data_IF_090052351221
#
_entry.id   IF_090052351221
#
_cell.length_a   1.000
_cell.length_b   1.000
_cell.length_c   1.000
_cell.angle_alpha   90.00
_cell.angle_beta   90.00
_cell.angle_gamma   90.00
#
_symmetry.space_group_name_H-M   'P 1'
#
loop_
_entity.id
_entity.type
_entity.pdbx_description
1 polymer ?
#
# COMPACT_ATOMS: atom_id res chain seq x y z
N UNK A 1 -9.68 -23.16 41.90
CA UNK A 1 -9.95 -21.68 41.56
C UNK A 1 -8.46 -22.49 40.58
N UNK A 2 -8.40 -20.90 39.62
CA UNK A 2 -7.52 -20.72 38.72
C UNK A 2 -8.14 -21.62 37.92
N UNK A 3 -8.78 -21.14 36.74
CA UNK A 3 -9.00 -20.97 35.38
C UNK A 3 -9.85 -20.40 34.47
N UNK A 4 -9.98 -19.01 34.68
CA UNK A 4 -11.05 -18.07 34.32
C UNK A 4 -10.43 -16.85 33.84
N UNK A 5 -8.95 -16.54 34.42
CA UNK A 5 -8.25 -15.63 33.83
C UNK A 5 -7.17 -15.41 32.49
N UNK A 6 -7.67 -16.33 31.80
CA UNK A 6 -6.54 -16.52 29.91
C UNK A 6 -7.51 -16.03 29.00
N UNK A 7 -8.96 -15.96 29.03
CA UNK A 7 -9.67 -15.31 28.33
C UNK A 7 -9.54 -13.80 28.14
N UNK A 8 -9.63 -13.25 28.87
CA UNK A 8 -10.07 -11.96 28.85
C UNK A 8 -8.33 -11.22 28.31
N UNK A 9 -7.15 -11.54 28.50
CA UNK A 9 -6.51 -10.51 28.28
C UNK A 9 -6.49 -10.42 26.55
N UNK A 10 -6.48 -11.06 25.64
CA UNK A 10 -6.27 -11.48 24.30
C UNK A 10 -7.23 -10.40 23.68
N UNK A 11 -8.39 -9.98 24.26
CA UNK A 11 -9.55 -9.42 23.62
C UNK A 11 -8.97 -7.79 23.81
N UNK A 12 -8.05 -7.45 24.50
CA UNK A 12 -7.58 -5.52 24.66
C UNK A 12 -7.21 -5.14 23.38
N UNK A 13 -6.21 -6.11 22.50
CA UNK A 13 -5.10 -4.96 21.60
C UNK A 13 -6.37 -5.28 20.04
N UNK A 14 -7.66 -4.88 20.37
CA UNK A 14 -8.50 -4.69 19.36
C UNK A 14 -8.59 -3.48 18.69
N UNK A 15 -7.38 -2.94 17.59
CA UNK A 15 -6.95 -1.38 17.12
C UNK A 15 -8.46 -1.38 16.10
N UNK A 16 -8.92 -0.65 16.53
CA UNK A 16 -10.43 -0.30 16.11
C UNK A 16 -10.14 1.18 15.48
N UNK A 17 -10.27 1.50 13.47
CA UNK A 17 -10.43 2.50 12.90
C UNK A 17 -11.75 2.97 13.07
N UNK A 18 -11.54 4.72 12.86
CA UNK A 18 -12.90 5.14 12.54
C UNK A 18 -12.94 6.00 11.14
N UNK A 19 -13.80 6.56 10.73
CA UNK A 19 -13.91 7.26 9.52
C UNK A 19 -12.51 7.80 9.46
N UNK A 20 -11.71 7.79 7.99
CA UNK A 20 -11.50 8.74 7.88
C UNK A 20 -11.27 9.75 7.10
N UNK A 21 -10.96 11.50 7.73
CA UNK A 21 -11.04 12.27 7.58
C UNK A 21 -10.03 12.76 6.19
N UNK A 22 -10.50 13.40 4.94
CA UNK A 22 -9.74 13.79 4.25
C UNK A 22 -9.04 15.44 4.45
N UNK A 23 -8.09 15.01 4.63
CA UNK A 23 -7.13 16.84 5.00
C UNK A 23 -7.02 17.71 3.90
N UNK A 24 -6.39 16.38 2.84
CA UNK A 24 -6.02 17.12 1.10
C UNK A 24 -5.85 16.63 0.25
N UNK A 25 -6.82 17.12 -1.19
CA UNK A 25 -7.10 16.21 -2.03
C UNK A 25 -5.77 17.03 -3.27
N UNK A 26 -5.28 15.88 -3.75
CA UNK A 26 -4.32 16.50 -4.47
C UNK A 26 -4.89 15.71 -5.75
N UNK A 27 -4.30 16.05 -7.02
CA UNK A 27 -4.07 15.53 -8.13
C UNK A 27 -3.72 13.57 -8.18
N UNK A 28 -2.63 13.63 -7.79
CA UNK A 28 -2.09 12.51 -7.55
C UNK A 28 -2.32 11.52 -6.62
N UNK A 29 -2.39 12.53 -5.01
CA UNK A 29 -2.24 11.97 -4.19
C UNK A 29 -3.21 12.38 -3.25
N UNK A 30 -3.59 11.72 -1.80
CA UNK A 30 -4.77 12.22 -1.29
C UNK A 30 -4.38 12.21 0.37
N UNK A 31 -4.30 13.11 1.32
CA UNK A 31 -3.98 13.04 2.75
C UNK A 31 -5.12 12.47 3.24
N UNK A 32 -5.48 12.31 4.41
CA UNK A 32 -6.78 11.54 5.31
C UNK A 32 -5.79 11.66 7.01
N UNK A 33 -6.76 11.81 7.83
CA UNK A 33 -6.97 11.77 9.33
C UNK A 33 -7.13 10.69 9.31
N UNK A 34 -7.36 9.38 9.95
CA UNK A 34 -7.52 8.63 10.26
C UNK A 34 -7.57 7.96 11.96
N UNK A 35 -8.61 8.50 12.62
CA UNK A 35 -8.60 8.54 14.09
C UNK A 35 -8.73 6.87 14.13
N UNK A 36 -8.22 6.53 15.52
CA UNK A 36 -8.14 4.84 15.86
C UNK A 36 -8.48 4.86 17.47
N UNK A 37 -8.92 3.42 18.05
CA UNK A 37 -8.99 3.54 19.31
C UNK A 37 -8.33 2.22 20.00
N UNK A 38 -7.37 2.04 20.68
CA UNK A 38 -6.57 0.82 20.71
C UNK A 38 -6.40 0.91 22.70
N UNK A 39 -6.59 -0.24 23.01
CA UNK A 39 -6.42 -0.38 24.29
C UNK A 39 -6.82 0.80 25.46
N UNK A 40 -8.05 0.98 24.84
CA UNK A 40 -8.63 2.47 25.44
C UNK A 40 -8.68 3.90 25.31
N UNK A 41 -7.11 4.14 24.66
CA UNK A 41 -6.70 4.97 24.51
C UNK A 41 -7.01 5.82 22.72
N UNK A 42 -7.45 6.91 22.69
CA UNK A 42 -7.52 7.55 21.22
C UNK A 42 -6.34 7.89 20.31
N UNK A 43 -5.94 7.88 19.45
CA UNK A 43 -5.07 8.38 18.36
C UNK A 43 -5.47 8.51 17.15
N UNK A 44 -4.60 9.18 16.19
CA UNK A 44 -4.78 9.96 15.00
C UNK A 44 -4.14 9.36 14.21
N UNK A 45 -3.75 8.86 13.31
CA UNK A 45 -3.24 8.34 12.10
C UNK A 45 -2.97 9.38 10.73
N UNK A 46 -1.68 9.51 10.54
CA UNK A 46 -1.70 10.58 8.92
C UNK A 46 -1.79 9.58 7.65
N UNK A 47 -2.06 9.35 7.01
CA UNK A 47 -2.57 8.47 5.76
C UNK A 47 -1.95 9.01 4.39
N UNK A 48 -1.08 8.63 3.76
CA UNK A 48 -1.34 9.12 2.30
C UNK A 48 -1.62 8.12 1.22
N UNK A 49 -2.13 8.19 0.49
CA UNK A 49 -2.77 7.24 -0.81
C UNK A 49 -3.30 7.60 -1.79
N UNK A 50 -3.03 6.97 -2.76
CA UNK A 50 -3.74 7.48 -4.13
C UNK A 50 -5.17 7.01 -4.33
N UNK A 51 -5.57 6.41 -3.25
CA UNK A 51 -7.06 6.04 -3.06
C UNK A 51 -7.34 5.62 -1.67
N UNK A 52 -8.94 6.22 -1.10
CA UNK A 52 -9.26 6.54 -0.34
C UNK A 52 -8.67 5.13 0.46
N UNK A 53 -9.08 4.67 1.42
CA UNK A 53 -8.50 3.56 2.35
C UNK A 53 -9.74 2.83 2.84
N UNK A 54 -11.03 3.58 2.53
CA UNK A 54 -12.29 3.22 2.60
C UNK A 54 -12.71 2.40 1.36
N UNK A 55 -11.51 2.35 0.28
CA UNK A 55 -12.11 2.19 -0.93
C UNK A 55 -12.04 0.48 -1.05
N UNK A 56 -13.11 -0.19 -0.48
CA UNK A 56 -13.36 -1.95 -0.50
C UNK A 56 -13.45 -2.30 -2.15
N UNK A 57 -13.80 -1.34 -3.32
CA UNK A 57 -13.42 -1.52 -4.87
C UNK A 57 -12.22 -2.06 -5.04
N UNK A 58 -10.98 -0.97 -5.02
CA UNK A 58 -9.33 -1.54 -5.32
C UNK A 58 -9.25 -2.32 -4.24
N UNK A 59 -8.08 -3.66 -4.76
CA UNK A 59 -7.92 -3.91 -4.02
C UNK A 59 -6.03 -4.07 -3.62
N UNK A 60 -5.76 -3.40 -5.14
CA UNK A 60 -4.59 -2.56 -5.05
C UNK A 60 -4.21 -1.19 -6.06
N UNK A 61 -3.11 -0.85 -5.65
CA UNK A 61 -3.11 0.54 -6.98
C UNK A 61 -2.28 0.18 -8.11
N UNK A 62 -1.67 -0.71 -8.12
CA UNK A 62 -0.15 -0.91 -9.09
C UNK A 62 -0.02 -2.56 -8.93
N UNK A 63 1.13 -2.70 -10.10
CA UNK A 63 2.00 -3.41 -9.78
C UNK A 63 3.56 -3.65 -9.89
N UNK A 64 4.55 -4.42 -9.63
CA UNK A 64 5.85 -4.87 -9.83
C UNK A 64 5.60 -5.83 -10.68
N UNK A 65 6.70 -5.47 -11.45
CA UNK A 65 7.19 -7.05 -12.13
C UNK A 65 8.31 -7.10 -12.29
N UNK A 66 8.67 -8.53 -11.99
CA UNK A 66 9.72 -9.17 -11.96
C UNK A 66 10.19 -9.93 -13.07
N UNK A 67 10.99 -9.03 -14.25
CA UNK A 67 11.01 -9.75 -15.61
C UNK A 67 12.75 -10.57 -15.38
N UNK A 68 12.28 -11.62 -15.88
CA UNK A 68 13.22 -13.01 -15.68
C UNK A 68 13.11 -13.22 -17.74
N UNK A 69 14.59 -13.14 -18.00
CA UNK A 69 15.06 -13.72 -19.27
C UNK A 69 16.04 -14.24 -19.20
N UNK A 70 15.60 -15.26 -20.24
CA UNK A 70 17.45 -16.65 -20.08
C UNK A 70 18.17 -15.96 -21.12
N UNK A 71 19.17 -15.93 -20.70
CA UNK A 71 20.23 -15.71 -22.36
C UNK A 71 20.10 -17.26 -22.89
N UNK A 72 20.29 -16.99 -24.11
CA UNK A 72 19.81 -18.37 -24.96
C UNK A 72 21.38 -18.99 -25.42
N UNK A 73 22.57 -18.24 -25.17
CA UNK A 73 23.45 -18.78 -25.69
C UNK A 73 24.56 -19.08 -24.10
N UNK A 74 24.25 -18.61 -23.14
CA UNK A 74 24.95 -19.36 -21.82
C UNK A 74 23.74 -19.91 -20.79
N UNK A 75 22.05 -20.00 -20.92
CA UNK A 75 21.50 -20.40 -20.49
C UNK A 75 21.28 -19.78 -19.29
N UNK A 76 21.61 -18.82 -18.80
CA UNK A 76 21.58 -17.81 -17.81
C UNK A 76 20.48 -17.21 -17.54
N UNK A 77 19.96 -17.11 -16.12
CA UNK A 77 19.12 -16.14 -16.32
C UNK A 77 19.28 -14.98 -15.84
N UNK A 78 18.87 -13.76 -16.56
CA UNK A 78 19.06 -12.21 -16.50
C UNK A 78 17.78 -12.00 -15.95
N UNK A 79 17.61 -10.75 -14.53
CA UNK A 79 16.65 -9.98 -14.57
C UNK A 79 16.65 -8.45 -14.49
N UNK A 80 15.41 -8.32 -15.54
CA UNK A 80 15.48 -6.85 -15.93
C UNK A 80 15.62 -5.95 -14.99
N UNK A 81 15.95 -4.81 -14.87
CA UNK A 81 15.62 -3.24 -13.79
C UNK A 81 15.92 -2.27 -14.78
N UNK A 82 15.26 -1.28 -14.67
CA UNK A 82 15.10 -0.26 -14.46
C UNK A 82 15.70 1.01 -14.14
N UNK A 83 16.74 1.58 -14.87
CA UNK A 83 17.06 3.20 -14.50
C UNK A 83 16.36 4.35 -14.94
N UNK A 84 15.34 4.67 -13.51
CA UNK A 84 14.26 5.76 -13.58
C UNK A 84 14.88 6.99 -13.10
N UNK A 85 14.37 8.46 -13.36
CA UNK A 85 14.65 9.01 -12.39
C UNK A 85 13.68 9.60 -11.61
N UNK A 86 13.44 9.70 -10.57
CA UNK A 86 12.12 9.44 -9.65
C UNK A 86 12.23 11.44 -8.93
N UNK A 87 11.38 12.06 -9.35
CA UNK A 87 10.85 13.08 -8.74
C UNK A 87 11.16 13.54 -7.70
N UNK A 88 10.47 12.55 -6.60
CA UNK A 88 9.99 13.11 -4.83
C UNK A 88 11.16 12.74 -4.06
N UNK A 89 12.36 12.12 -5.24
CA UNK A 89 14.26 11.66 -4.33
C UNK A 89 14.97 12.83 -5.13
N UNK A 90 14.48 13.20 -6.06
CA UNK A 90 15.64 13.97 -7.33
C UNK A 90 16.67 13.32 -7.48
N UNK A 91 16.93 11.61 -8.04
CA UNK A 91 18.13 11.24 -8.45
C UNK A 91 17.33 10.20 -9.08
N UNK A 92 18.18 9.28 -9.42
CA UNK A 92 18.27 8.14 -10.04
C UNK A 92 17.93 6.51 -9.14
N UNK A 93 17.24 6.27 -9.86
CA UNK A 93 17.01 4.58 -8.85
C UNK A 93 17.09 3.66 -10.03
N UNK A 94 17.54 2.55 -9.36
CA UNK A 94 17.13 1.58 -9.91
C UNK A 94 16.01 0.34 -9.36
N UNK A 95 15.40 0.21 -9.83
CA UNK A 95 13.59 -0.44 -9.83
C UNK A 95 13.39 -1.51 -10.58
N UNK A 96 12.72 -2.31 -10.29
CA UNK A 96 11.96 -3.47 -11.09
C UNK A 96 10.88 -2.70 -11.80
N UNK A 97 10.22 -2.85 -13.01
CA UNK A 97 9.20 -2.36 -14.03
C UNK A 97 8.24 -2.16 -13.20
N UNK A 98 7.28 -1.17 -12.54
CA UNK A 98 6.07 -0.81 -12.41
C UNK A 98 5.44 -0.17 -12.87
N UNK A 99 4.15 -0.19 -12.61
CA UNK A 99 2.72 0.49 -12.75
C UNK A 99 1.67 0.63 -12.56
N UNK A 100 0.84 1.48 -12.60
CA UNK A 100 -0.30 1.56 -11.53
C UNK A 100 -1.43 0.91 -13.10
N UNK A 101 -2.24 0.81 -11.86
CA UNK A 101 -3.43 -0.36 -12.94
C UNK A 101 -4.33 0.87 -13.33
N UNK A 102 -4.42 0.48 -14.63
CA UNK A 102 -5.58 1.61 -15.47
C UNK A 102 -6.79 1.17 -14.94
N UNK A 103 -7.41 2.74 -15.22
CA UNK A 103 -9.13 2.52 -15.01
C UNK A 103 -9.82 1.52 -15.46
N UNK A 104 -10.87 1.31 -15.21
CA UNK A 104 -11.56 0.18 -16.43
C UNK A 104 -12.37 0.53 -17.33
N UNK A 105 -12.45 1.81 -16.90
CA UNK A 105 -12.95 2.80 -19.04
C UNK A 105 -11.64 2.90 -19.41
N UNK A 106 -10.37 2.65 -19.12
CA UNK A 106 -9.47 2.87 -19.97
C UNK A 106 -8.62 2.01 -21.13
N UNK A 107 -9.80 0.69 -21.07
CA UNK A 107 -9.64 -0.60 -21.80
C UNK A 107 -10.26 -0.73 -23.13
N UNK A 108 -9.75 -0.25 -24.34
CA UNK A 108 -10.21 0.02 -25.32
C UNK A 108 -10.91 -0.96 -25.98
N UNK A 109 -11.07 -2.53 -25.52
CA UNK A 109 -11.40 -3.86 -26.14
C UNK A 109 -12.76 -3.94 -25.81
#
# INVERSE_FOLDING_TARGET
>A
EATAEKSTEKESRKLQLKEPTLVHEGKWLNYYNVPFTSENKEGLWEVVGRIPPTSEKIKYSGVIVIPTAVDPETNEKIVLIEKIYRVPIQKYSLEFPAGMRDKDDDDPC
#
